data_IF_522498574827
#
_entry.id   IF_522498574827
#
_cell.length_a   1.000
_cell.length_b   1.000
_cell.length_c   1.000
_cell.angle_alpha   90.00
_cell.angle_beta   90.00
_cell.angle_gamma   90.00
#
_symmetry.space_group_name_H-M   'P 1'
#
loop_
_entity.id
_entity.type
_entity.pdbx_description
1 polymer ?
#
# COMPACT_ATOMS: atom_id res chain seq x y z
N UNK A 1 5.91 -22.77 -2.43
CA UNK A 1 5.12 -23.09 -4.19
C UNK A 1 4.92 -21.53 -4.15
N UNK A 2 4.73 -20.98 -5.66
CA UNK A 2 4.19 -19.95 -5.70
C UNK A 2 2.49 -20.06 -6.33
N UNK A 3 1.28 -18.84 -6.11
CA UNK A 3 0.15 -19.33 -6.75
C UNK A 3 0.40 -19.70 -8.57
N UNK A 4 -0.48 -19.97 -8.76
CA UNK A 4 0.33 -20.36 -10.61
C UNK A 4 -0.21 -19.13 -11.10
N UNK A 5 -1.29 -18.23 -10.97
CA UNK A 5 -1.58 -16.56 -11.41
C UNK A 5 -0.19 -15.82 -10.80
N UNK A 6 0.30 -16.05 -10.00
CA UNK A 6 1.65 -15.04 -9.27
C UNK A 6 0.43 -13.84 -8.85
N UNK A 7 -0.55 -14.17 -7.60
CA UNK A 7 -1.16 -13.00 -7.22
C UNK A 7 -0.57 -12.68 -6.13
N UNK A 8 0.11 -13.34 -5.50
CA UNK A 8 0.83 -12.89 -3.95
C UNK A 8 2.42 -12.54 -4.49
N UNK A 9 3.37 -12.27 -3.92
CA UNK A 9 4.60 -12.27 -4.18
C UNK A 9 5.31 -13.08 -3.85
N UNK A 10 6.30 -13.64 -3.97
CA UNK A 10 7.20 -14.29 -3.10
C UNK A 10 8.57 -14.74 -3.56
N UNK A 11 9.50 -13.96 -2.64
CA UNK A 11 10.86 -14.05 -3.34
C UNK A 11 11.71 -14.82 -2.23
N UNK A 12 12.54 -15.20 -2.60
CA UNK A 12 13.86 -16.41 -2.49
C UNK A 12 15.20 -15.32 -2.08
N UNK A 13 15.93 -15.63 -1.14
CA UNK A 13 16.99 -15.27 -0.67
C UNK A 13 18.39 -16.36 -0.06
N UNK A 14 19.74 -16.34 -0.33
CA UNK A 14 20.74 -16.87 0.20
C UNK A 14 21.11 -16.62 1.34
N UNK A 15 22.05 -17.11 1.94
CA UNK A 15 23.16 -17.02 3.15
C UNK A 15 23.49 -17.55 3.22
N UNK A 16 25.37 -17.93 3.12
CA UNK A 16 26.25 -18.93 3.36
C UNK A 16 26.48 -18.63 4.92
N UNK A 17 26.42 -20.21 5.59
CA UNK A 17 26.64 -20.08 6.78
C UNK A 17 27.61 -20.96 7.68
N UNK A 18 28.74 -20.05 7.45
CA UNK A 18 30.30 -20.15 7.44
C UNK A 18 30.17 -21.25 9.03
N UNK A 19 29.07 -21.62 9.98
CA UNK A 19 29.54 -22.68 11.17
C UNK A 19 29.41 -23.89 9.98
N UNK A 20 28.14 -24.15 9.15
CA UNK A 20 27.91 -24.92 8.94
C UNK A 20 28.32 -26.13 7.69
N UNK A 21 29.28 -24.57 7.32
CA UNK A 21 29.78 -25.14 5.44
C UNK A 21 28.52 -25.56 4.39
N UNK A 22 27.57 -24.71 4.61
CA UNK A 22 26.26 -24.90 4.14
C UNK A 22 25.58 -23.45 3.45
N UNK A 23 24.66 -23.70 2.71
CA UNK A 23 23.95 -22.07 2.39
C UNK A 23 22.45 -22.52 2.65
N UNK A 24 21.98 -21.20 3.42
CA UNK A 24 21.05 -21.09 4.14
C UNK A 24 20.06 -20.74 3.25
N UNK A 25 18.85 -20.99 3.05
CA UNK A 25 17.40 -20.35 1.57
C UNK A 25 16.52 -20.03 2.91
N UNK A 26 15.56 -18.55 2.39
CA UNK A 26 14.33 -18.65 2.87
C UNK A 26 14.03 -17.84 2.31
N UNK A 27 12.17 -17.77 2.17
CA UNK A 27 11.61 -17.40 1.55
C UNK A 27 10.47 -16.49 2.25
N UNK A 28 9.90 -15.10 1.49
CA UNK A 28 9.43 -14.05 2.03
C UNK A 28 8.43 -13.33 0.68
N UNK A 29 6.94 -13.05 1.42
CA UNK A 29 6.26 -12.52 0.49
C UNK A 29 6.91 -11.26 -0.03
N UNK A 30 8.06 -10.51 0.51
CA UNK A 30 8.40 -9.21 0.98
C UNK A 30 9.90 -9.06 1.15
N UNK A 31 10.81 -8.21 0.20
CA UNK A 31 12.33 -8.39 0.10
C UNK A 31 12.79 -7.44 1.40
N UNK A 32 12.39 -6.84 1.96
CA UNK A 32 12.70 -6.26 3.58
C UNK A 32 12.97 -7.43 4.77
N UNK A 33 12.01 -8.32 4.70
CA UNK A 33 12.21 -10.07 5.43
C UNK A 33 13.56 -10.33 5.14
N UNK A 34 14.21 -10.71 4.12
CA UNK A 34 14.96 -11.09 3.34
C UNK A 34 16.69 -10.55 3.97
N UNK A 35 16.11 -8.54 3.94
CA UNK A 35 17.22 -7.62 4.21
C UNK A 35 17.66 -7.11 5.48
N UNK A 36 16.43 -7.80 6.53
CA UNK A 36 16.84 -7.96 7.97
C UNK A 36 17.16 -8.90 8.21
N UNK A 37 17.31 -10.18 7.47
CA UNK A 37 17.99 -11.10 8.21
C UNK A 37 19.79 -11.32 7.80
N UNK A 38 20.12 -10.16 6.83
CA UNK A 38 21.27 -10.18 5.55
C UNK A 38 21.10 -11.74 4.94
N UNK A 39 19.99 -11.87 4.13
CA UNK A 39 19.71 -12.56 2.91
C UNK A 39 20.21 -12.33 1.80
N UNK A 40 21.28 -12.82 0.77
CA UNK A 40 21.51 -12.21 -0.40
C UNK A 40 19.81 -12.31 -1.53
N UNK A 41 19.11 -11.17 -1.92
CA UNK A 41 17.99 -11.80 -2.64
C UNK A 41 18.64 -12.46 -3.99
N UNK A 42 17.57 -13.49 -4.28
CA UNK A 42 18.25 -14.13 -5.75
C UNK A 42 17.45 -14.07 -6.65
N UNK A 43 16.09 -13.82 -6.06
CA UNK A 43 14.51 -13.06 -7.29
C UNK A 43 13.23 -13.59 -6.63
N UNK A 44 12.24 -13.29 -7.37
CA UNK A 44 11.31 -13.41 -7.40
C UNK A 44 11.16 -14.98 -8.31
N UNK A 45 10.30 -16.05 -7.51
CA UNK A 45 9.78 -17.46 -7.77
C UNK A 45 8.98 -16.99 -9.02
N UNK A 46 8.78 -17.43 -10.16
CA UNK A 46 8.05 -17.51 -10.93
C UNK A 46 6.65 -18.01 -10.82
N UNK A 47 5.11 -17.74 -11.30
CA UNK A 47 4.12 -18.07 -11.30
C UNK A 47 4.15 -19.71 -11.20
N UNK A 48 3.43 -20.39 -10.68
CA UNK A 48 3.30 -21.72 -10.28
C UNK A 48 4.67 -22.26 -9.92
N UNK A 49 5.65 -21.74 -9.83
CA UNK A 49 6.68 -22.46 -9.65
C UNK A 49 6.79 -22.93 -8.08
N UNK A 50 7.71 -24.11 -8.06
CA UNK A 50 7.66 -24.30 -6.78
C UNK A 50 9.60 -24.52 -6.17
N UNK A 51 9.91 -24.50 -5.10
CA UNK A 51 11.40 -24.86 -4.54
C UNK A 51 11.30 -25.74 -3.76
N UNK A 52 12.00 -26.82 -3.72
CA UNK A 52 12.33 -27.83 -3.03
C UNK A 52 13.91 -27.64 -2.39
N UNK A 53 14.06 -27.75 -1.09
CA UNK A 53 15.09 -27.70 -0.77
C UNK A 53 15.49 -28.88 0.26
N UNK A 54 16.36 -29.75 0.26
CA UNK A 54 16.80 -31.09 0.75
C UNK A 54 17.47 -30.82 2.17
N UNK A 55 17.81 -31.53 3.21
CA UNK A 55 18.73 -31.64 4.29
C UNK A 55 20.07 -31.36 3.92
N UNK A 56 20.24 -31.66 3.03
CA UNK A 56 21.89 -31.93 2.43
C UNK A 56 21.81 -30.48 1.67
N UNK A 57 20.78 -29.25 1.81
CA UNK A 57 21.32 -28.01 1.24
C UNK A 57 20.79 -28.47 -0.33
N UNK A 58 20.87 -29.06 -1.12
CA UNK A 58 20.31 -29.30 -2.32
C UNK A 58 19.27 -28.74 -3.19
N UNK A 59 19.27 -27.78 -3.67
CA UNK A 59 17.99 -27.06 -4.40
C UNK A 59 17.65 -27.42 -5.39
N UNK A 60 16.16 -27.52 -6.02
CA UNK A 60 15.23 -27.98 -7.31
C UNK A 60 14.52 -27.10 -7.33
N UNK A 61 14.24 -26.33 -8.52
CA UNK A 61 13.08 -26.13 -8.76
C UNK A 61 12.50 -26.30 -9.81
N UNK A 62 10.63 -26.82 -9.68
CA UNK A 62 10.09 -26.84 -10.99
C UNK A 62 8.88 -26.30 -11.47
N UNK A 63 8.33 -25.91 -12.57
CA UNK A 63 6.85 -25.07 -12.48
C UNK A 63 6.20 -26.21 -12.13
N UNK A 64 5.07 -26.18 -11.61
CA UNK A 64 3.93 -27.28 -11.40
C UNK A 64 3.25 -27.02 -12.07
N UNK A 65 2.75 -25.78 -12.78
CA UNK A 65 1.77 -25.49 -13.60
C UNK A 65 1.86 -25.72 -14.97
N UNK A 66 0.72 -26.31 -15.96
CA UNK A 66 0.77 -26.50 -17.21
C UNK A 66 0.40 -25.17 -17.90
N UNK A 67 0.16 -24.52 -17.20
CA UNK A 67 -0.01 -22.66 -18.06
C UNK A 67 -0.41 -21.60 -16.80
N UNK A 68 1.22 -21.79 -16.65
CA UNK A 68 0.79 -20.23 -15.63
C UNK A 68 0.90 -18.94 -16.29
N UNK A 69 -0.24 -18.06 -15.19
CA UNK A 69 -0.14 -16.68 -15.76
C UNK A 69 0.18 -15.68 -15.04
N UNK A 70 0.90 -14.45 -15.35
CA UNK A 70 1.41 -13.50 -14.53
C UNK A 70 0.24 -12.39 -14.21
N UNK A 71 -0.37 -12.86 -13.37
CA UNK A 71 -1.64 -11.61 -12.50
C UNK A 71 -1.30 -11.38 -11.34
N UNK A 72 -0.24 -10.21 -11.16
CA UNK A 72 0.27 -10.01 -10.10
C UNK A 72 -1.24 -8.72 -9.10
N UNK A 73 -1.15 -8.80 -8.25
CA UNK A 73 -2.04 -7.86 -7.61
C UNK A 73 -1.64 -6.52 -7.06
N UNK A 74 -2.37 -5.53 -7.94
CA UNK A 74 -1.69 -3.75 -7.52
C UNK A 74 -2.11 -3.58 -6.43
N UNK A 75 -2.85 -4.46 -5.12
CA UNK A 75 -2.57 -4.09 -4.18
C UNK A 75 -1.37 -3.91 -2.95
N UNK A 76 -0.99 -4.87 -3.91
CA UNK A 76 0.76 -5.27 -3.33
C UNK A 76 1.34 -3.61 -3.46
N UNK A 77 1.35 -2.97 -4.45
CA UNK A 77 2.36 -2.01 -4.60
C UNK A 77 1.24 -0.69 -4.00
N UNK A 78 -0.09 -0.93 -4.07
CA UNK A 78 -1.13 0.54 -3.10
C UNK A 78 -1.04 0.75 -1.67
N UNK A 79 -0.90 -0.87 -0.85
CA UNK A 79 -1.29 -0.93 0.26
C UNK A 79 -0.37 -1.89 0.82
N UNK A 80 -0.82 -3.31 0.59
CA UNK A 80 -0.21 -3.89 1.47
C UNK A 80 1.26 -4.59 2.04
N UNK A 81 2.30 -3.78 0.72
CA UNK A 81 3.43 -4.25 0.72
C UNK A 81 4.07 -3.17 1.94
N UNK A 82 5.44 -2.94 2.46
CA UNK A 82 5.87 -1.87 2.69
C UNK A 82 6.62 -0.74 1.52
N UNK A 83 6.53 0.14 2.42
CA UNK A 83 7.08 1.16 1.00
C UNK A 83 8.95 0.73 0.47
N UNK A 84 9.86 0.21 1.23
CA UNK A 84 10.68 -0.18 0.92
C UNK A 84 11.21 -1.43 0.00
N UNK A 85 9.53 -2.63 -0.15
CA UNK A 85 10.12 -3.50 -0.86
C UNK A 85 10.45 -3.40 -1.69
N UNK A 86 11.20 -4.46 -2.54
CA UNK A 86 11.01 -4.65 -4.50
C UNK A 86 10.20 -5.56 -4.47
N UNK A 87 9.49 -5.77 -5.68
CA UNK A 87 8.72 -6.61 -5.75
C UNK A 87 8.59 -7.30 -7.65
N UNK A 88 9.28 -8.03 -7.84
CA UNK A 88 9.15 -8.72 -9.23
C UNK A 88 9.91 -7.12 -10.38
N UNK A 89 11.37 -6.91 -9.42
CA UNK A 89 12.22 -5.54 -10.00
C UNK A 89 11.16 -4.39 -9.82
N UNK A 90 10.27 -4.40 -9.22
CA UNK A 90 9.64 -3.23 -9.46
C UNK A 90 9.28 -2.13 -7.52
N UNK A 91 9.86 -1.21 -7.48
CA UNK A 91 10.32 -0.38 -6.37
C UNK A 91 8.31 -0.44 -5.89
N UNK A 92 7.98 -0.72 -4.50
CA UNK A 92 7.03 -0.46 -4.35
C UNK A 92 6.65 1.61 -3.43
N UNK A 93 7.79 1.94 -3.05
CA UNK A 93 8.02 3.17 -3.20
C UNK A 93 7.82 4.18 -4.52
N UNK A 94 8.64 3.51 -5.34
CA UNK A 94 8.44 4.37 -7.34
C UNK A 94 7.12 4.00 -7.82
N UNK A 95 6.70 3.35 -7.65
CA UNK A 95 5.26 2.97 -7.91
C UNK A 95 4.20 4.21 -7.16
N UNK A 96 4.12 4.17 -6.17
CA UNK A 96 3.15 5.05 -4.86
C UNK A 96 3.94 6.26 -5.52
N UNK A 97 4.73 6.88 -5.47
CA UNK A 97 5.26 8.48 -6.09
C UNK A 97 4.52 8.62 -7.45
N UNK A 98 4.74 7.65 -8.61
CA UNK A 98 4.14 7.45 -9.53
C UNK A 98 2.61 7.66 -9.68
N UNK A 99 1.77 7.34 -9.14
CA UNK A 99 1.00 7.07 -8.78
C UNK A 99 -0.03 8.94 -8.33
N UNK A 100 1.01 8.92 -7.62
CA UNK A 100 0.78 10.68 -7.00
C UNK A 100 0.76 11.71 -7.96
N UNK A 101 2.31 11.37 -8.90
CA UNK A 101 2.01 12.22 -10.37
C UNK A 101 1.27 12.23 -10.94
N UNK A 102 0.44 11.51 -11.77
CA UNK A 102 -0.21 10.84 -12.61
C UNK A 102 -1.63 11.17 -11.43
N UNK A 103 -1.72 11.42 -10.43
CA UNK A 103 -3.02 11.72 -9.47
C UNK A 103 -2.87 13.54 -9.31
N UNK A 104 -1.96 13.46 -8.84
CA UNK A 104 -1.65 15.51 -9.18
C UNK A 104 -2.05 15.86 -10.58
N UNK A 105 -1.29 15.29 -11.47
CA UNK A 105 -1.36 15.89 -13.12
C UNK A 105 -3.32 15.70 -13.52
N UNK A 106 -3.56 14.97 -13.23
CA UNK A 106 -5.71 14.60 -13.55
C UNK A 106 -6.34 15.47 -12.45
N UNK A 107 -6.28 15.99 -11.45
CA UNK A 107 -6.74 16.91 -10.50
C UNK A 107 -6.42 18.06 -11.09
N UNK A 108 -5.14 18.43 -11.67
CA UNK A 108 -5.29 19.62 -11.96
C UNK A 108 -5.67 20.25 -13.76
N UNK A 109 -5.86 18.97 -14.37
CA UNK A 109 -6.40 19.07 -15.82
C UNK A 109 -8.16 19.15 -15.94
N UNK A 110 -8.88 17.78 -14.89
CA UNK A 110 -10.22 17.99 -14.34
C UNK A 110 -10.77 19.40 -13.30
N UNK A 111 -9.69 20.16 -12.74
CA UNK A 111 -10.43 21.03 -11.90
C UNK A 111 -9.18 21.99 -11.85
N UNK A 112 -8.76 22.99 -12.67
CA UNK A 112 -8.05 23.81 -12.47
C UNK A 112 -8.54 25.08 -11.95
N UNK A 113 -9.38 25.19 -11.62
CA UNK A 113 -10.16 26.15 -10.85
C UNK A 113 -10.02 26.22 -9.37
N UNK A 114 -9.56 24.95 -8.90
CA UNK A 114 -9.63 24.26 -7.37
C UNK A 114 -9.16 25.68 -6.79
N UNK A 115 -9.93 25.99 -5.65
CA UNK A 115 -8.66 26.53 -4.24
C UNK A 115 -8.18 25.67 -3.88
N UNK A 116 -7.33 24.94 -4.08
CA UNK A 116 -6.70 23.67 -2.69
C UNK A 116 -5.79 24.53 -1.74
N UNK A 117 -5.91 25.00 -0.76
CA UNK A 117 -4.86 25.23 0.27
C UNK A 117 -3.63 24.49 0.28
N UNK A 118 -4.37 23.42 1.23
CA UNK A 118 -2.85 21.92 1.28
C UNK A 118 -3.73 20.73 0.91
N UNK A 119 -2.72 19.25 0.90
CA UNK A 119 -2.74 18.57 0.39
C UNK A 119 -3.03 17.99 1.66
N UNK A 120 -3.82 16.99 2.34
CA UNK A 120 -3.40 15.83 3.38
C UNK A 120 -3.64 14.98 3.15
N UNK A 121 -2.44 13.67 3.68
CA UNK A 121 -2.82 12.35 3.41
C UNK A 121 -4.21 11.75 4.41
N UNK A 122 -3.74 10.40 3.92
CA UNK A 122 -4.54 9.47 5.58
C UNK A 122 -3.37 8.41 5.49
N UNK A 123 -3.16 8.75 6.61
CA UNK A 123 -1.58 8.14 7.30
C UNK A 123 -1.80 6.38 7.28
N UNK A 124 -0.78 6.27 6.43
CA UNK A 124 0.56 6.59 6.51
C UNK A 124 0.57 5.46 5.19
N UNK A 125 -0.04 4.90 4.70
CA UNK A 125 -0.06 4.38 2.87
C UNK A 125 -0.14 5.88 1.89
N UNK A 126 -1.09 6.89 1.95
CA UNK A 126 -0.89 7.52 1.00
C UNK A 126 0.24 8.56 1.18
N UNK A 127 0.54 8.87 1.99
CA UNK A 127 1.65 9.99 2.34
C UNK A 127 2.33 10.64 1.03
N UNK A 128 2.95 9.23 0.63
CA UNK A 128 4.01 9.18 -0.59
C UNK A 128 3.31 9.55 -1.56
N UNK A 129 2.34 9.49 -1.98
CA UNK A 129 1.23 9.77 -3.42
C UNK A 129 0.86 11.73 -2.68
N UNK A 130 0.58 11.58 -1.64
CA UNK A 130 -0.11 13.11 -0.76
C UNK A 130 1.32 14.25 -1.63
N UNK A 131 2.42 13.66 -1.08
CA UNK A 131 3.88 14.37 -0.99
C UNK A 131 3.79 14.95 -2.89
N UNK A 132 3.64 14.14 -3.53
CA UNK A 132 3.66 14.48 -5.31
C UNK A 132 2.74 14.89 -5.81
N UNK A 133 1.41 14.35 -5.00
CA UNK A 133 0.29 15.52 -5.27
C UNK A 133 0.35 17.05 -5.30
N UNK A 134 0.80 17.30 -3.33
CA UNK A 134 1.16 18.98 -3.39
C UNK A 134 1.88 19.73 -3.93
N UNK A 135 3.20 18.60 -4.35
CA UNK A 135 4.48 19.33 -5.22
C UNK A 135 3.94 19.76 -6.69
N UNK A 136 3.35 18.63 -7.07
CA UNK A 136 2.30 18.69 -8.72
C UNK A 136 1.58 19.89 -8.67
N UNK A 137 0.62 20.32 -7.75
CA UNK A 137 -0.08 21.33 -8.12
C UNK A 137 0.63 22.96 -7.15
N UNK A 138 1.56 22.74 -6.76
CA UNK A 138 1.96 23.88 -6.13
C UNK A 138 1.61 24.36 -4.42
N UNK A 139 0.90 23.46 -3.91
CA UNK A 139 0.25 23.51 -2.81
C UNK A 139 1.26 22.92 -1.48
N UNK A 140 0.58 23.67 -0.39
CA UNK A 140 1.26 23.00 0.77
C UNK A 140 0.65 21.54 0.86
N UNK A 141 2.16 20.63 1.38
CA UNK A 141 1.80 19.31 1.98
C UNK A 141 1.27 19.48 3.39
N UNK A 142 0.47 19.04 4.22
CA UNK A 142 0.56 19.16 5.40
C UNK A 142 -0.21 17.81 6.29
N UNK A 143 0.31 17.07 7.58
CA UNK A 143 0.01 16.22 8.39
C UNK A 143 -1.00 16.87 9.19
N UNK A 144 -2.76 16.24 8.53
CA UNK A 144 -3.36 16.53 9.50
C UNK A 144 -3.91 16.17 10.13
N UNK A 145 -4.14 14.65 9.95
CA UNK A 145 -4.08 13.36 11.23
C UNK A 145 -2.90 12.97 11.86
N UNK A 146 -3.19 12.65 13.13
CA UNK A 146 -2.62 11.81 13.68
C UNK A 146 -2.94 10.17 13.66
N UNK A 147 -2.31 9.55 13.31
CA UNK A 147 -2.35 7.76 13.67
C UNK A 147 -2.57 7.31 14.98
N UNK A 148 -3.39 6.98 15.73
CA UNK A 148 -2.97 5.93 16.93
C UNK A 148 -2.67 4.66 16.88
N UNK A 149 -1.47 4.58 17.23
CA UNK A 149 -0.42 3.43 16.64
C UNK A 149 -0.67 2.40 17.45
N UNK A 150 -1.35 2.38 18.52
CA UNK A 150 -1.68 1.36 19.53
C UNK A 150 -3.36 0.75 19.37
N UNK A 151 -3.95 1.18 18.34
CA UNK A 151 -5.01 0.34 17.20
C UNK A 151 -4.69 0.00 16.38
N UNK A 152 -4.89 -1.74 16.19
CA UNK A 152 -4.61 -2.43 14.71
C UNK A 152 -5.62 -2.47 14.00
N UNK A 153 -5.69 -2.88 12.21
CA UNK A 153 -6.55 -2.94 11.53
C UNK A 153 -7.74 -2.95 11.90
N UNK A 154 -8.85 -2.18 11.74
CA UNK A 154 -9.93 -2.47 11.24
C UNK A 154 -10.89 -2.60 10.84
N UNK A 155 -10.83 -2.66 9.42
CA UNK A 155 -11.38 -2.90 8.36
C UNK A 155 -12.05 -4.48 8.28
N UNK A 156 -11.02 -5.17 8.53
CA UNK A 156 -11.03 -7.30 9.31
C UNK A 156 -12.07 -6.80 9.94
N UNK A 157 -12.78 -6.31 10.67
CA UNK A 157 -14.04 -6.29 11.47
C UNK A 157 -15.37 -6.27 10.90
N UNK A 158 -16.27 -7.21 11.74
CA UNK A 158 -17.59 -8.06 10.82
C UNK A 158 -18.41 -7.22 10.96
N UNK A 159 -18.85 -5.76 12.13
CA UNK A 159 -19.69 -5.39 11.95
C UNK A 159 -19.78 -3.57 11.62
N UNK A 160 -20.48 -3.15 10.85
CA UNK A 160 -20.53 -1.84 10.47
C UNK A 160 -20.39 -0.45 11.42
N UNK A 161 -20.99 -1.07 12.35
CA UNK A 161 -21.05 -0.21 13.65
C UNK A 161 -19.42 0.13 14.41
N UNK A 162 -19.06 -1.16 14.84
CA UNK A 162 -18.29 -0.96 15.17
C UNK A 162 -16.82 -0.46 14.64
N UNK A 163 -17.23 -0.53 13.40
CA UNK A 163 -16.02 0.09 12.36
C UNK A 163 -16.27 1.64 12.37
N UNK A 164 -17.10 2.13 12.43
CA UNK A 164 -17.55 3.66 12.76
C UNK A 164 -16.46 4.26 13.47
N UNK A 165 -17.05 3.60 15.19
CA UNK A 165 -16.50 3.98 15.84
C UNK A 165 -14.78 3.95 16.13
N UNK A 166 -14.23 2.77 15.35
CA UNK A 166 -12.77 2.73 15.27
C UNK A 166 -11.92 3.61 14.49
N UNK A 167 -12.22 4.04 13.06
CA UNK A 167 -11.80 4.90 12.50
C UNK A 167 -11.52 6.52 13.52
N UNK A 168 -12.76 6.47 14.34
CA UNK A 168 -12.13 7.86 14.80
C UNK A 168 -11.72 7.57 16.30
N UNK A 169 -11.15 6.45 16.52
CA UNK A 169 -10.39 6.34 17.63
C UNK A 169 -8.70 6.20 16.82
N UNK A 170 -8.92 5.31 15.43
CA UNK A 170 -7.30 5.24 15.26
C UNK A 170 -7.01 6.47 14.29
N UNK A 171 -8.11 7.73 13.98
CA UNK A 171 -6.91 9.28 13.06
C UNK A 171 -7.79 10.17 14.24
N UNK A 172 -6.96 10.63 14.77
CA UNK A 172 -6.80 12.46 15.07
C UNK A 172 -6.69 13.52 14.39
N UNK A 173 -8.05 14.18 14.11
CA UNK A 173 -7.02 15.47 13.06
C UNK A 173 -6.56 16.74 14.12
N UNK A 174 -5.75 17.30 13.35
CA UNK A 174 -5.18 19.05 13.74
C UNK A 174 -6.05 19.46 13.44
N UNK A 175 -6.81 20.24 14.40
CA UNK A 175 -7.74 21.42 13.93
C UNK A 175 -7.57 22.53 13.46
N UNK A 176 -6.05 22.82 13.68
CA UNK A 176 -5.37 24.09 13.37
C UNK A 176 -5.00 23.94 11.76
N UNK A 177 -4.78 22.71 11.45
CA UNK A 177 -4.73 22.16 9.72
C UNK A 177 -5.91 22.17 9.05
N UNK A 178 -7.04 22.43 9.64
CA UNK A 178 -8.19 22.11 8.78
C UNK A 178 -8.63 23.42 8.69
N UNK A 179 -8.55 24.38 9.61
CA UNK A 179 -9.36 25.14 10.52
C UNK A 179 -9.71 26.56 8.97
N UNK A 180 -10.95 26.80 8.21
CA UNK A 180 -10.98 27.60 7.77
C UNK A 180 -10.29 27.62 6.05
N UNK A 181 -9.64 25.95 6.23
CA UNK A 181 -8.93 25.75 4.32
C UNK A 181 -10.14 24.80 3.74
N UNK A 182 -9.80 25.08 2.28
CA UNK A 182 -10.08 24.48 1.08
C UNK A 182 -8.95 22.60 1.34
N UNK A 183 -9.27 21.93 1.81
CA UNK A 183 -8.39 20.37 1.89
C UNK A 183 -8.77 19.64 0.89
N UNK A 184 -7.87 19.06 0.01
CA UNK A 184 -7.42 17.83 -0.47
C UNK A 184 -7.05 16.64 0.19
N UNK A 185 -7.95 15.93 0.27
CA UNK A 185 -7.51 14.66 1.35
C UNK A 185 -7.29 13.56 -0.01
N UNK A 186 -5.74 13.09 0.47
CA UNK A 186 -5.43 11.99 -0.19
C UNK A 186 -5.82 10.55 0.47
N UNK A 187 -6.45 9.36 -0.07
CA UNK A 187 -5.89 8.39 0.36
C UNK A 187 -5.50 7.37 -0.47
N UNK A 188 -5.04 6.10 -0.02
CA UNK A 188 -4.35 5.36 -0.84
C UNK A 188 -5.46 4.49 -1.94
N UNK A 189 -6.54 4.55 -1.22
CA UNK A 189 -7.83 3.76 -2.41
C UNK A 189 -8.44 3.58 -1.81
N UNK A 190 -10.42 3.65 -2.19
CA UNK A 190 -11.57 3.57 -1.81
C UNK A 190 -12.06 2.20 -2.17
N UNK A 191 -12.48 1.44 -1.30
CA UNK A 191 -12.41 0.27 -1.04
C UNK A 191 -14.19 0.14 -1.27
N UNK A 192 -14.50 0.28 -0.04
CA UNK A 192 -16.16 0.42 1.08
C UNK A 192 -16.90 2.03 0.60
N UNK A 193 -16.18 2.79 0.90
CA UNK A 193 -16.48 4.50 0.68
C UNK A 193 -16.99 4.54 2.53
N UNK A 194 -16.99 3.62 3.33
CA UNK A 194 -17.60 3.74 4.61
C UNK A 194 -16.14 4.69 5.48
N UNK A 195 -15.19 4.09 5.64
CA UNK A 195 -13.99 5.03 5.81
C UNK A 195 -13.52 6.25 5.49
N UNK A 196 -13.55 6.47 3.64
CA UNK A 196 -13.39 7.99 3.25
C UNK A 196 -14.81 8.86 3.99
N UNK A 197 -15.76 8.20 4.12
CA UNK A 197 -17.11 9.13 4.58
C UNK A 197 -16.52 9.70 5.91
N UNK A 198 -16.18 8.78 7.08
CA UNK A 198 -16.04 9.22 8.07
C UNK A 198 -14.73 10.14 8.40
N UNK A 199 -13.94 10.04 7.08
CA UNK A 199 -13.04 10.78 7.35
C UNK A 199 -12.97 12.41 7.01
N UNK A 200 -13.91 12.49 5.88
CA UNK A 200 -14.15 13.70 5.20
C UNK A 200 -15.37 14.18 6.19
N UNK A 201 -16.12 13.78 7.14
CA UNK A 201 -17.21 14.04 8.35
C UNK A 201 -16.05 14.76 9.23
N UNK A 202 -15.09 14.18 9.70
CA UNK A 202 -13.69 14.59 10.85
C UNK A 202 -13.23 15.33 10.02
N UNK A 203 -13.12 15.91 8.99
CA UNK A 203 -12.23 16.79 8.37
C UNK A 203 -13.14 18.09 8.31
N UNK A 204 -14.52 17.99 8.34
CA UNK A 204 -15.25 18.97 7.93
C UNK A 204 -15.86 19.43 9.30
N UNK A 205 -15.87 18.49 10.97
CA UNK A 205 -15.69 18.63 11.94
C UNK A 205 -14.67 19.25 12.50
N UNK A 206 -13.31 19.28 12.08
CA UNK A 206 -12.00 19.94 12.61
C UNK A 206 -11.95 21.75 12.01
N UNK A 207 -13.08 22.02 11.12
CA UNK A 207 -13.21 23.22 10.87
C UNK A 207 -13.07 23.66 8.61
N UNK A 208 -12.50 22.41 8.48
CA UNK A 208 -12.69 22.55 7.09
C UNK A 208 -13.53 23.46 6.06
N UNK A 209 -13.26 24.64 5.80
CA UNK A 209 -14.36 25.30 5.01
C UNK A 209 -14.47 24.50 3.79
N UNK A 210 -13.95 23.33 3.17
CA UNK A 210 -13.73 22.80 2.01
C UNK A 210 -13.69 21.69 2.02
N UNK A 211 -14.25 20.54 2.06
CA UNK A 211 -13.16 19.19 1.61
C UNK A 211 -13.06 17.97 0.35
N UNK A 212 -12.10 18.16 -0.82
CA UNK A 212 -11.84 17.50 -1.73
C UNK A 212 -11.40 15.88 -1.44
N UNK A 213 -11.77 15.09 -1.91
CA UNK A 213 -11.06 13.85 -1.51
C UNK A 213 -10.85 13.21 -2.95
N UNK A 214 -9.76 12.43 -2.95
CA UNK A 214 -9.15 11.20 -3.99
C UNK A 214 -7.87 10.48 -3.70
N UNK A 215 -8.30 9.48 -4.67
CA UNK A 215 -7.38 8.21 -4.59
C UNK A 215 -6.35 8.00 -5.01
N UNK A 216 -5.36 7.69 -4.79
CA UNK A 216 -4.33 7.01 -5.59
C UNK A 216 -4.21 6.15 -6.23
N UNK A 217 -5.28 4.89 -5.92
CA UNK A 217 -5.53 3.66 -6.74
C UNK A 217 -6.04 3.80 -7.86
N UNK A 218 -6.48 3.28 -8.89
CA UNK A 218 -7.58 3.27 -9.53
C UNK A 218 -8.72 3.06 -9.49
N UNK A 219 -9.87 3.14 -9.73
CA UNK A 219 -11.47 2.41 -9.35
C UNK A 219 -11.07 1.00 -9.08
N UNK A 220 -11.69 0.24 -8.13
CA UNK A 220 -11.87 -1.25 -8.56
C UNK A 220 -13.10 -1.19 -9.24
N UNK A 221 -13.11 -2.34 -10.11
CA UNK A 221 -14.30 -2.37 -11.14
C UNK A 221 -14.63 -3.70 -10.43
N UNK A 222 -13.99 -5.11 -10.02
CA UNK A 222 -14.14 -6.21 -10.16
C UNK A 222 -13.82 -6.43 -8.77
N UNK A 223 -14.31 -7.25 -8.24
CA UNK A 223 -13.80 -8.39 -6.83
C UNK A 223 -12.48 -8.84 -7.43
N UNK A 224 -11.94 -9.31 -6.10
CA UNK A 224 -11.02 -10.32 -6.51
C UNK A 224 -11.40 -11.60 -4.91
N UNK A 225 -11.24 -12.39 -5.96
CA UNK A 225 -11.62 -14.01 -4.76
C UNK A 225 -10.69 -14.15 -3.90
N UNK A 226 -9.08 -13.65 -4.27
CA UNK A 226 -8.25 -13.89 -3.44
C UNK A 226 -7.64 -12.50 -2.48
N UNK A 227 -8.81 -11.62 -2.62
CA UNK A 227 -8.71 -10.65 -1.96
C UNK A 227 -9.56 -10.14 -0.66
N UNK A 228 -9.58 -8.73 -0.28
CA UNK A 228 -10.12 -8.47 0.48
C UNK A 228 -12.07 -8.10 0.16
N UNK A 229 -12.73 -9.09 0.98
CA UNK A 229 -14.20 -8.66 0.79
C UNK A 229 -14.84 -7.74 0.85
N UNK A 230 -15.57 -7.53 -0.43
CA UNK A 230 -16.16 -6.01 -1.35
C UNK A 230 -17.37 -6.07 -0.88
#
# INVERSE_FOLDING_TARGET
>A
IRDPNGIRPLIMGKKENDLLGKTDYMFASESPALDALDFEITGDLKPGEAVFVSMEGEMSRKVCHDSPKHCPCIFEYVYLARPDAVIEEISVMKSRLRMGQKLGKKIKSLYPESKIDSVIPIPESSTSSAIEVAKYLGVNYREGFVKNRYIGRTFIMPKQEVRKKSVRRKLNPIPFEFKDKNILLIDDSIVRGTTSREIVEMARNAGAKKVFFASAAPPIRFQNVYGIDM
#
